data_IF_509437487744
#
_entry.id   IF_509437487744
#
_cell.length_a   1.000
_cell.length_b   1.000
_cell.length_c   1.000
_cell.angle_alpha   90.00
_cell.angle_beta   90.00
_cell.angle_gamma   90.00
#
_symmetry.space_group_name_H-M   'P 1'
#
loop_
_entity.id
_entity.type
_entity.pdbx_description
1 polymer ?
#
# COMPACT_ATOMS: atom_id res chain seq x y z
N UNK A 1 7.45 23.37 -8.78
CA UNK A 1 6.67 22.15 -10.64
C UNK A 1 6.73 20.97 -10.41
N UNK A 2 5.85 20.40 -9.63
CA UNK A 2 5.91 18.89 -9.89
C UNK A 2 6.46 18.33 -10.98
N UNK A 3 7.54 17.21 -10.21
CA UNK A 3 7.73 16.44 -11.72
C UNK A 3 6.95 15.49 -12.33
N UNK A 4 6.78 14.99 -13.41
CA UNK A 4 6.13 14.46 -14.10
C UNK A 4 6.23 13.40 -13.68
N UNK A 5 7.25 12.95 -13.53
CA UNK A 5 7.14 11.37 -12.87
C UNK A 5 6.81 11.38 -11.41
N UNK A 6 6.80 12.52 -10.36
CA UNK A 6 5.79 12.22 -9.42
C UNK A 6 4.55 12.27 -9.49
N UNK A 7 3.86 12.83 -10.69
CA UNK A 7 2.61 12.79 -10.73
C UNK A 7 2.23 11.12 -11.40
N UNK A 8 3.21 10.96 -12.41
CA UNK A 8 2.90 9.45 -12.51
C UNK A 8 2.93 8.26 -11.80
N UNK A 9 4.07 8.10 -10.62
CA UNK A 9 3.95 7.31 -9.67
C UNK A 9 2.59 7.12 -8.57
N UNK A 10 1.84 8.80 -8.59
CA UNK A 10 1.10 8.84 -7.41
C UNK A 10 -0.09 8.19 -8.38
N UNK A 11 -0.57 8.21 -9.58
CA UNK A 11 -1.07 7.71 -10.25
C UNK A 11 -1.30 6.17 -10.23
N UNK A 12 -0.58 5.53 -10.76
CA UNK A 12 0.67 4.18 -10.39
C UNK A 12 -0.28 4.01 -9.46
N UNK A 13 0.50 4.06 -8.26
CA UNK A 13 0.18 3.69 -6.45
C UNK A 13 -1.28 3.96 -6.40
N UNK A 14 -2.41 4.52 -6.81
CA UNK A 14 -3.59 4.90 -6.98
C UNK A 14 -4.41 3.54 -7.52
N UNK A 15 -3.88 3.32 -8.96
CA UNK A 15 -4.66 2.43 -9.78
C UNK A 15 -4.00 1.19 -8.73
N UNK A 16 -2.80 0.90 -8.32
CA UNK A 16 -2.67 -0.54 -8.15
C UNK A 16 -3.11 -0.76 -6.72
N UNK A 17 -3.03 0.26 -5.54
CA UNK A 17 -4.19 0.23 -4.58
C UNK A 17 -5.85 -0.12 -5.00
N UNK A 18 -6.37 0.72 -5.79
CA UNK A 18 -7.59 0.02 -6.19
C UNK A 18 -7.94 -1.37 -6.94
N UNK A 19 -7.40 -1.78 -7.68
CA UNK A 19 -6.97 -2.77 -7.89
C UNK A 19 -6.94 -4.02 -7.10
N UNK A 20 -5.75 -3.64 -5.89
CA UNK A 20 -5.88 -4.76 -5.32
C UNK A 20 -6.93 -4.78 -3.74
N UNK A 21 -7.28 -3.39 -3.84
CA UNK A 21 -8.57 -3.31 -2.92
C UNK A 21 -10.50 -3.94 -3.90
N UNK A 22 -9.97 -3.68 -4.81
CA UNK A 22 -11.68 -4.94 -5.65
C UNK A 22 -10.51 -6.20 -5.70
N UNK A 23 -10.04 -6.48 -6.43
CA UNK A 23 -9.82 -7.91 -5.97
C UNK A 23 -9.69 -8.36 -4.90
N UNK A 24 -9.56 -8.65 -3.51
CA UNK A 24 -10.08 -8.64 -2.03
C UNK A 24 -11.42 -8.56 -2.10
N UNK A 25 -11.69 -7.07 -2.41
CA UNK A 25 -13.21 -7.29 -2.17
C UNK A 25 -13.90 -8.74 -3.04
N UNK A 26 -13.96 -8.68 -3.81
CA UNK A 26 -14.17 -10.00 -4.69
C UNK A 26 -13.81 -11.42 -4.27
N UNK A 27 -12.92 -10.88 -3.30
CA UNK A 27 -12.83 -13.08 -2.87
C UNK A 27 -13.40 -12.53 -1.73
N UNK A 28 -13.61 -11.55 -0.81
CA UNK A 28 -14.31 -11.60 -0.10
C UNK A 28 -15.82 -12.02 0.08
N UNK A 29 -16.56 -10.75 -1.51
CA UNK A 29 -18.08 -11.61 -1.85
C UNK A 29 -18.05 -12.83 -2.50
N UNK A 30 -17.02 -13.89 -2.91
CA UNK A 30 -17.10 -14.89 -3.28
C UNK A 30 -16.92 -16.04 -2.19
N UNK A 31 -16.59 -15.50 -1.20
CA UNK A 31 -16.57 -16.43 -0.01
C UNK A 31 -17.63 -16.09 1.03
N UNK A 32 -18.51 -14.62 0.98
CA UNK A 32 -20.12 -14.62 2.06
C UNK A 32 -20.93 -15.51 0.93
N UNK A 33 -20.67 -16.06 -0.48
CA UNK A 33 -21.91 -16.45 -1.41
C UNK A 33 -21.93 -17.88 -1.06
N UNK A 34 -23.32 -17.84 -0.42
CA UNK A 34 -23.44 -19.60 -0.24
C UNK A 34 -23.44 -20.42 -1.13
N UNK A 35 -22.95 -21.66 -1.28
CA UNK A 35 -22.76 -22.56 -2.24
C UNK A 35 -21.01 -22.70 -2.72
N UNK A 36 -20.00 -22.02 -2.44
CA UNK A 36 -18.69 -21.56 -2.46
C UNK A 36 -17.87 -22.37 -1.60
N UNK A 37 -18.92 -24.07 -0.86
CA UNK A 37 -18.49 -24.84 -0.24
C UNK A 37 -17.13 -25.22 -0.86
N UNK A 38 -16.07 -24.45 -0.84
CA UNK A 38 -14.46 -25.33 -0.37
C UNK A 38 -13.80 -25.15 0.82
N UNK A 39 -13.87 -26.18 1.56
CA UNK A 39 -12.53 -26.83 2.26
C UNK A 39 -11.95 -25.95 3.35
N UNK A 40 -12.61 -24.55 3.77
CA UNK A 40 -12.22 -24.01 5.09
C UNK A 40 -12.99 -24.17 6.43
N UNK A 41 -12.10 -24.80 7.43
CA UNK A 41 -12.83 -25.43 8.71
C UNK A 41 -12.96 -23.97 9.44
N UNK A 42 -13.30 -24.31 10.29
CA UNK A 42 -13.72 -22.95 11.67
C UNK A 42 -12.47 -21.86 11.54
N UNK A 43 -12.84 -21.05 11.07
CA UNK A 43 -12.02 -19.84 11.08
C UNK A 43 -10.81 -19.22 12.31
N UNK A 44 -9.64 -19.89 11.72
CA UNK A 44 -8.56 -19.75 13.21
C UNK A 44 -8.30 -18.54 13.50
N UNK A 45 -8.21 -18.27 14.67
CA UNK A 45 -7.32 -16.99 15.33
C UNK A 45 -6.19 -16.18 14.28
N UNK A 46 -5.48 -17.33 13.61
CA UNK A 46 -4.65 -16.88 12.41
C UNK A 46 -5.15 -16.08 11.35
N UNK A 47 -6.32 -17.06 10.73
CA UNK A 47 -6.77 -16.49 9.41
C UNK A 47 -7.64 -14.75 10.11
N UNK A 48 -8.40 -14.63 11.28
CA UNK A 48 -8.87 -13.53 11.79
C UNK A 48 -7.77 -12.19 11.48
N UNK A 49 -7.02 -12.42 12.13
CA UNK A 49 -5.70 -11.82 12.47
C UNK A 49 -5.35 -11.50 11.09
N UNK A 50 -5.15 -12.00 9.68
CA UNK A 50 -4.88 -12.15 8.57
C UNK A 50 -5.32 -10.97 7.83
N UNK A 51 -6.65 -11.22 8.01
CA UNK A 51 -7.89 -10.56 7.30
C UNK A 51 -7.82 -9.02 8.40
N UNK A 52 -7.76 -9.02 9.30
CA UNK A 52 -7.50 -7.47 9.83
C UNK A 52 -6.49 -6.91 9.23
N UNK A 53 -4.92 -7.68 9.19
CA UNK A 53 -3.77 -7.26 8.50
C UNK A 53 -3.74 -6.18 7.30
N UNK A 54 -4.49 -7.63 6.52
CA UNK A 54 -4.97 -6.71 5.31
C UNK A 54 -5.88 -5.34 5.06
N UNK A 55 -7.35 -5.67 5.63
CA UNK A 55 -7.74 -4.40 6.09
C UNK A 55 -6.96 -3.05 6.46
N UNK A 56 -6.08 -3.60 7.15
CA UNK A 56 -5.18 -1.98 7.99
C UNK A 56 -4.44 -1.94 6.56
N UNK A 57 -3.97 -2.33 6.11
CA UNK A 57 -3.14 -2.24 4.74
C UNK A 57 -3.57 -1.62 3.56
N UNK A 58 -5.11 -1.84 3.35
CA UNK A 58 -5.87 -1.27 2.65
C UNK A 58 -6.23 -0.13 3.08
N UNK A 59 -6.40 0.40 4.43
CA UNK A 59 -6.49 1.80 5.18
C UNK A 59 -5.57 2.57 5.22
N UNK A 60 -4.48 1.94 5.25
CA UNK A 60 -2.95 3.06 5.02
C UNK A 60 -2.81 2.93 3.61
N UNK A 61 -3.14 2.11 2.58
CA UNK A 61 -3.24 2.97 1.06
C UNK A 61 -4.39 3.88 0.80
N UNK A 62 -5.52 3.66 1.16
CA UNK A 62 -6.38 5.03 1.13
C UNK A 62 -5.99 6.07 1.55
N UNK A 63 -5.53 6.61 3.08
CA UNK A 63 -4.76 6.92 3.81
C UNK A 63 -3.52 8.00 2.95
N UNK A 64 -2.81 7.11 2.14
CA UNK A 64 -2.03 7.21 1.54
C UNK A 64 -2.93 8.48 0.26
N UNK A 65 -3.80 8.43 -0.34
CA UNK A 65 -4.39 9.25 -1.22
C UNK A 65 -4.23 10.87 -0.83
N UNK A 66 -4.51 11.05 0.37
CA UNK A 66 -4.04 12.20 1.37
C UNK A 66 -2.39 13.02 1.48
N UNK A 67 -2.36 11.89 2.08
CA UNK A 67 -0.73 11.73 3.27
C UNK A 67 -0.39 10.27 2.82
N UNK A 68 0.65 10.65 1.95
CA UNK A 68 1.70 9.34 0.82
C UNK A 68 2.73 8.92 1.51
N UNK A 69 3.39 10.08 2.46
CA UNK A 69 4.14 9.22 3.57
C UNK A 69 3.77 7.88 4.34
N UNK A 70 2.97 8.96 5.20
CA UNK A 70 2.14 8.40 6.51
C UNK A 70 1.31 7.03 6.11
N UNK A 71 0.59 6.83 4.79
CA UNK A 71 -0.25 5.68 4.51
C UNK A 71 0.70 4.74 3.71
N UNK A 72 1.90 5.22 3.01
CA UNK A 72 2.97 4.25 2.76
C UNK A 72 3.26 3.55 3.49
N UNK A 73 3.67 4.21 4.40
CA UNK A 73 4.37 3.27 5.62
C UNK A 73 3.60 2.57 6.19
N UNK A 74 2.04 3.10 6.62
CA UNK A 74 0.84 2.31 7.47
C UNK A 74 0.95 0.76 6.50
N UNK A 75 1.05 1.32 5.07
CA UNK A 75 0.38 -0.35 4.00
C UNK A 75 1.00 -1.12 3.90
N UNK A 76 2.52 -0.46 3.76
CA UNK A 76 4.32 -1.13 3.81
C UNK A 76 4.21 -1.89 5.39
N UNK A 77 4.18 -1.46 6.54
CA UNK A 77 4.52 -2.28 7.74
C UNK A 77 3.15 -3.45 7.99
N UNK A 78 1.77 -2.55 7.85
CA UNK A 78 0.81 -4.07 7.86
C UNK A 78 1.25 -5.01 6.35
N UNK A 79 1.82 -4.91 5.74
CA UNK A 79 2.26 -6.20 4.13
C UNK A 79 3.66 -6.84 4.89
N UNK A 80 4.08 -6.17 5.87
CA UNK A 80 5.72 -6.58 6.54
C UNK A 80 5.25 -7.83 7.52
N UNK A 81 3.63 -7.35 8.24
CA UNK A 81 3.56 -8.13 9.42
C UNK A 81 2.90 -9.44 8.74
N UNK A 82 2.04 -9.05 8.01
CA UNK A 82 0.96 -9.81 6.81
C UNK A 82 2.21 -11.24 6.40
N UNK A 83 3.51 -10.63 5.60
CA UNK A 83 4.43 -11.28 5.19
C UNK A 83 4.89 -12.27 6.30
N UNK A 84 4.95 -11.76 7.11
CA UNK A 84 5.74 -12.73 8.87
C UNK A 84 4.99 -13.56 9.09
N UNK A 85 3.91 -13.25 9.42
CA UNK A 85 2.47 -14.14 9.82
C UNK A 85 2.43 -15.16 8.81
N UNK A 86 2.39 -14.92 7.89
CA UNK A 86 1.87 -16.16 6.58
C UNK A 86 3.37 -17.07 5.98
N UNK A 87 3.96 -16.71 6.47
CA UNK A 87 5.08 -17.29 5.72
C UNK A 87 5.55 -16.97 4.03
N UNK A 88 5.16 -15.62 3.55
CA UNK A 88 4.96 -15.37 2.36
C UNK A 88 6.51 -15.58 1.70
N UNK A 89 6.39 -16.14 0.77
CA UNK A 89 7.72 -15.83 -0.52
C UNK A 89 7.84 -14.54 -0.61
N UNK A 90 9.17 -13.76 0.08
CA UNK A 90 9.51 -12.55 -0.89
C UNK A 90 9.41 -12.38 -2.26
N UNK A 91 8.84 -12.78 -2.89
CA UNK A 91 8.69 -12.30 -3.95
C UNK A 91 7.51 -11.78 -4.46
N UNK A 92 6.50 -12.22 -3.35
CA UNK A 92 5.08 -12.14 -3.31
C UNK A 92 4.40 -11.15 -2.44
N UNK A 93 5.79 -11.03 -1.26
CA UNK A 93 5.99 -9.82 -0.40
C UNK A 93 5.69 -8.72 -1.53
N UNK A 94 7.01 -8.44 -1.85
CA UNK A 94 7.28 -7.44 -3.08
C UNK A 94 6.03 -7.25 -3.70
N UNK A 95 5.28 -8.24 -4.13
CA UNK A 95 4.38 -7.76 -5.04
C UNK A 95 3.66 -6.98 -4.63
N UNK A 96 2.91 -7.57 -3.58
CA UNK A 96 1.97 -6.66 -2.30
C UNK A 96 2.30 -5.48 -1.67
N UNK A 97 3.58 -4.99 -1.70
CA UNK A 97 4.25 -3.84 -1.13
C UNK A 97 4.44 -2.94 -1.85
N UNK A 98 3.97 -3.55 -3.20
CA UNK A 98 4.67 -2.58 -4.51
C UNK A 98 3.78 -0.78 -4.36
N UNK A 99 2.58 -1.53 -3.97
CA UNK A 99 1.76 0.40 -3.67
C UNK A 99 2.33 1.12 -2.57
N UNK A 100 2.67 0.63 -1.17
CA UNK A 100 3.33 1.08 -0.14
C UNK A 100 4.83 1.62 -0.79
N UNK A 101 5.50 1.25 -1.18
CA UNK A 101 6.70 1.58 -2.29
C UNK A 101 7.11 2.70 -2.89
N UNK A 102 5.58 2.41 -3.76
CA UNK A 102 5.38 3.76 -4.81
C UNK A 102 4.64 4.86 -4.00
N UNK A 103 4.03 4.89 -3.06
CA UNK A 103 3.71 5.73 -2.56
C UNK A 103 5.17 6.70 -0.97
N UNK A 104 6.08 5.52 -0.94
CA UNK A 104 7.19 6.27 -0.15
C UNK A 104 8.02 6.78 -1.36
N UNK A 105 8.47 6.54 -2.47
CA UNK A 105 9.20 7.00 -3.41
C UNK A 105 8.24 8.47 -3.97
N UNK A 106 7.28 8.30 -4.57
CA UNK A 106 6.75 9.55 -4.92
C UNK A 106 7.23 10.79 -3.48
N UNK A 107 6.59 10.50 -2.45
CA UNK A 107 7.02 11.01 -1.08
C UNK A 107 8.55 12.11 -0.93
N UNK A 108 9.47 10.23 -0.98
CA UNK A 108 10.75 10.91 -1.34
C UNK A 108 11.30 11.79 -2.51
N UNK A 109 10.34 11.88 -3.46
CA UNK A 109 10.79 12.68 -4.86
C UNK A 109 9.87 14.04 -4.89
N UNK A 110 8.95 14.40 -3.85
CA UNK A 110 8.53 15.85 -3.59
C UNK A 110 9.39 16.43 -2.41
N UNK A 111 9.77 15.77 -1.63
CA UNK A 111 10.91 16.58 -0.70
C UNK A 111 12.16 17.04 -1.69
N UNK A 112 13.19 16.47 -2.32
CA UNK A 112 14.04 16.68 -3.06
C UNK A 112 13.85 17.59 -3.72
N UNK A 113 12.73 17.85 -4.66
CA UNK A 113 11.61 18.91 -4.93
C UNK A 113 11.78 20.53 -4.25
N UNK A 114 12.04 20.56 -2.69
CA UNK A 114 11.52 21.39 -2.09
C UNK A 114 12.98 22.11 -1.79
N UNK A 115 14.03 20.95 -1.45
CA UNK A 115 15.25 21.11 -0.85
C UNK A 115 15.83 22.31 -1.82
N UNK A 116 15.49 22.26 -3.43
CA UNK A 116 16.14 22.53 -4.14
C UNK A 116 15.73 24.50 -4.67
N UNK A 117 14.75 23.98 -4.57
CA UNK A 117 14.18 25.67 -4.54
C UNK A 117 14.35 26.32 -3.09
N UNK A 118 14.61 26.53 -1.89
CA UNK A 118 14.77 26.87 -1.17
C UNK A 118 17.01 27.43 -0.75
N UNK A 119 17.00 26.18 -1.36
CA UNK A 119 18.69 26.98 -1.49
C UNK A 119 19.22 27.89 -2.52
N UNK A 120 18.43 27.97 -3.65
CA UNK A 120 18.24 28.90 -4.72
C UNK A 120 18.09 30.37 -4.21
N UNK A 121 17.79 30.50 -3.23
CA UNK A 121 17.23 31.73 -2.44
C UNK A 121 18.14 32.74 -1.29
N UNK A 122 19.47 31.50 -1.06
CA UNK A 122 20.43 32.88 -0.42
C UNK A 122 21.26 33.50 -1.76
N UNK A 123 21.04 34.54 -1.79
CA UNK A 123 21.94 36.10 -2.39
C UNK A 123 23.23 35.53 -1.65
N UNK A 124 24.24 35.16 -2.34
CA UNK A 124 25.86 35.24 -1.90
C UNK A 124 25.77 36.84 -2.13
N UNK A 125 26.08 37.17 -1.07
CA UNK A 125 26.77 38.34 -0.53
C UNK A 125 28.20 38.53 -0.08
#
# INVERSE_FOLDING_TARGET
MQSRVAIWFRWAGRILSLLFLGFFLFMLIAHLVPGAERQFGPLSFHDRLSFTCIALMFMGYLVAWKWQAIGGLIGLAAAAVLGFMTNISLPMFFLIGVPGLAYLFSSLAISTTEDSHTKGAIPKR
#
